data_IF_920870137513
#
_entry.id   IF_920870137513
#
_cell.length_a   1.000
_cell.length_b   1.000
_cell.length_c   1.000
_cell.angle_alpha   90.00
_cell.angle_beta   90.00
_cell.angle_gamma   90.00
#
_symmetry.space_group_name_H-M   'P 1'
#
loop_
_entity.id
_entity.type
_entity.pdbx_description
1 polymer ?
#
# COMPACT_ATOMS: atom_id res chain seq x y z
N UNK A 1 2.20 -27.75 2.32
CA UNK A 1 2.88 -26.93 1.62
C UNK A 1 3.49 -26.28 2.20
N UNK A 2 5.03 -26.39 2.06
CA UNK A 2 5.94 -25.32 2.40
C UNK A 2 5.58 -24.03 2.04
N UNK A 3 5.64 -23.18 2.67
CA UNK A 3 5.50 -21.58 2.46
C UNK A 3 6.76 -21.27 1.95
N UNK A 4 6.92 -21.02 0.75
CA UNK A 4 8.24 -20.45 0.00
C UNK A 4 8.26 -18.75 0.31
N UNK A 5 8.97 -18.83 1.52
CA UNK A 5 9.60 -17.21 1.92
C UNK A 5 10.73 -16.78 1.10
N UNK A 6 10.05 -15.39 0.56
CA UNK A 6 11.29 -14.92 -0.66
C UNK A 6 12.05 -13.97 0.89
N UNK A 7 13.51 -14.22 0.67
CA UNK A 7 14.11 -13.63 1.13
C UNK A 7 14.43 -12.43 0.53
N UNK A 8 14.34 -11.21 0.83
CA UNK A 8 14.38 -10.11 -0.24
C UNK A 8 16.17 -9.65 -0.47
N UNK A 9 16.80 -9.67 1.11
CA UNK A 9 18.01 -9.19 1.49
C UNK A 9 19.42 -10.27 0.15
N UNK A 10 18.43 -11.76 -0.02
CA UNK A 10 19.20 -12.43 -1.08
C UNK A 10 18.78 -12.16 -2.45
N UNK A 11 17.72 -11.98 -2.71
CA UNK A 11 17.28 -11.39 -4.11
C UNK A 11 16.44 -10.47 -4.34
N UNK A 12 16.46 -9.16 -4.06
CA UNK A 12 15.83 -7.98 -3.91
C UNK A 12 15.79 -7.56 -5.61
N UNK A 13 14.31 -7.59 -5.40
CA UNK A 13 13.45 -7.29 -6.86
C UNK A 13 13.84 -6.27 -7.27
N UNK A 14 14.44 -6.14 -8.18
CA UNK A 14 14.69 -4.75 -9.18
C UNK A 14 13.60 -3.58 -10.05
N UNK A 15 13.20 -3.16 -9.26
CA UNK A 15 12.16 -2.53 -10.05
C UNK A 15 12.47 -1.23 -11.04
N UNK A 16 11.98 -1.99 -12.05
CA UNK A 16 12.21 -1.07 -13.45
C UNK A 16 11.82 0.67 -13.45
N UNK A 17 10.92 1.13 -12.96
CA UNK A 17 10.49 2.24 -12.67
C UNK A 17 9.95 2.58 -11.17
N UNK A 18 9.88 3.81 -10.94
CA UNK A 18 9.72 4.13 -9.52
C UNK A 18 8.29 5.35 -9.59
N UNK A 19 7.37 3.99 -10.01
CA UNK A 19 5.72 3.95 -10.41
C UNK A 19 5.50 2.98 -9.29
N UNK A 20 4.43 3.67 -8.20
CA UNK A 20 3.45 2.94 -8.13
C UNK A 20 1.67 2.73 -8.29
N UNK A 21 0.91 1.81 -8.46
CA UNK A 21 -0.49 1.93 -8.71
C UNK A 21 -1.07 1.94 -7.34
N UNK A 22 -1.85 2.93 -7.00
CA UNK A 22 -2.57 3.58 -5.90
C UNK A 22 -3.98 2.76 -6.31
N UNK A 23 -4.68 2.31 -6.00
CA UNK A 23 -6.02 1.53 -5.85
C UNK A 23 -7.25 2.34 -4.49
N UNK A 24 -8.53 2.76 -4.86
CA UNK A 24 -9.68 2.91 -4.33
C UNK A 24 -10.52 2.62 -4.78
N UNK A 25 -10.99 1.70 -4.27
CA UNK A 25 -12.68 1.06 -4.80
C UNK A 25 -11.97 0.63 -6.07
N UNK A 26 -13.14 1.25 -7.68
CA UNK A 26 -12.47 0.46 -8.63
C UNK A 26 -11.80 1.48 -9.59
N UNK A 27 -11.57 2.37 -8.30
CA UNK A 27 -10.39 3.49 -9.48
C UNK A 27 -8.97 3.39 -9.06
N UNK A 28 -8.09 3.43 -9.95
CA UNK A 28 -6.65 3.43 -10.26
C UNK A 28 -5.64 4.62 -10.88
N UNK A 29 -4.79 4.67 -10.15
CA UNK A 29 -3.67 5.87 -10.61
C UNK A 29 -1.98 5.30 -10.77
N UNK A 30 -1.55 5.93 -11.51
CA UNK A 30 -0.28 5.86 -11.47
C UNK A 30 0.27 7.09 -10.59
N UNK A 31 1.44 7.04 -10.07
CA UNK A 31 1.86 7.97 -8.58
C UNK A 31 3.28 7.79 -9.14
N UNK A 32 4.16 8.74 -8.60
CA UNK A 32 5.68 8.14 -8.22
C UNK A 32 5.50 8.11 -6.74
N UNK A 33 6.82 7.44 -6.33
CA UNK A 33 7.30 6.23 -5.43
C UNK A 33 7.38 7.60 -4.38
N UNK A 34 6.41 8.23 -3.28
CA UNK A 34 7.48 9.49 -2.31
C UNK A 34 8.28 8.37 -1.31
N UNK A 35 9.51 9.65 -0.81
CA UNK A 35 10.09 9.38 -0.14
C UNK A 35 9.87 9.17 1.26
N UNK A 36 9.03 9.27 1.69
CA UNK A 36 7.66 9.51 2.98
C UNK A 36 6.30 8.73 2.52
N UNK A 37 6.14 8.21 3.64
CA UNK A 37 4.68 7.39 3.49
C UNK A 37 3.48 8.67 3.41
N UNK A 38 3.98 9.60 4.18
CA UNK A 38 2.85 10.42 4.85
C UNK A 38 2.27 11.65 2.83
N UNK A 39 3.35 11.73 2.30
CA UNK A 39 3.78 11.92 0.68
C UNK A 39 2.83 11.69 0.44
N UNK A 40 2.63 9.87 0.22
CA UNK A 40 1.72 9.52 -0.32
C UNK A 40 0.38 9.10 0.09
N UNK A 41 0.15 9.71 1.29
CA UNK A 41 -1.06 10.45 1.76
C UNK A 41 -1.87 11.50 1.20
N UNK A 42 -0.99 12.55 0.39
CA UNK A 42 -1.08 13.41 0.12
C UNK A 42 -1.34 13.23 -1.40
N UNK A 43 -0.81 12.19 -2.06
CA UNK A 43 -0.91 12.42 -3.56
C UNK A 43 -2.26 11.30 -3.55
N UNK A 44 -2.27 10.07 -2.53
CA UNK A 44 -3.42 9.80 -2.78
C UNK A 44 -5.16 10.59 -2.49
N UNK A 45 -4.80 11.41 -1.13
CA UNK A 45 -6.02 12.63 -1.17
C UNK A 45 -6.48 13.36 -2.78
N UNK A 46 -5.21 13.64 -2.77
CA UNK A 46 -5.35 14.60 -4.28
C UNK A 46 -6.00 13.95 -5.46
N UNK A 47 -5.83 12.68 -5.72
CA UNK A 47 -6.23 12.11 -6.59
C UNK A 47 -7.23 10.96 -6.65
N UNK A 48 -7.64 11.07 -5.43
CA UNK A 48 -9.19 10.26 -5.41
C UNK A 48 -10.32 11.35 -4.60
N UNK A 49 -9.99 12.76 -4.25
CA UNK A 49 -10.83 13.60 -3.73
C UNK A 49 -10.98 12.96 -2.09
N UNK A 50 -10.15 12.66 -1.21
CA UNK A 50 -10.80 12.20 0.02
C UNK A 50 -10.52 13.16 0.90
N UNK A 51 -10.23 14.16 0.84
CA UNK A 51 -9.77 14.99 1.56
C UNK A 51 -8.71 14.98 3.07
N UNK A 52 -9.70 15.18 4.22
CA UNK A 52 -8.23 15.07 6.07
C UNK A 52 -8.73 13.92 6.30
N UNK A 53 -9.46 12.80 5.74
CA UNK A 53 -9.50 11.55 6.46
C UNK A 53 -8.61 10.67 6.43
N UNK A 54 -8.59 9.57 7.05
CA UNK A 54 -7.38 9.17 8.07
C UNK A 54 -7.26 7.86 6.87
N UNK A 55 -5.93 7.39 6.07
CA UNK A 55 -6.01 6.82 5.34
C UNK A 55 -5.26 5.26 5.91
N UNK A 56 -4.91 4.21 4.73
CA UNK A 56 -4.09 3.20 5.64
C UNK A 56 -4.19 2.53 4.13
N UNK A 57 -2.60 1.89 4.12
CA UNK A 57 -2.17 1.65 2.91
C UNK A 57 -1.84 0.38 2.66
N UNK A 58 -2.14 -1.00 1.83
CA UNK A 58 -2.31 -1.93 1.89
C UNK A 58 -1.30 -2.51 1.01
N UNK A 59 -0.13 -3.65 0.59
CA UNK A 59 -0.16 -4.17 -0.28
C UNK A 59 0.52 -5.57 0.02
N UNK A 60 0.08 -5.83 -1.38
CA UNK A 60 0.88 -8.13 -1.43
C UNK A 60 1.77 -8.42 -2.05
N UNK A 61 2.56 -7.26 -2.24
CA UNK A 61 3.78 -7.11 -3.35
C UNK A 61 4.61 -7.85 -2.74
N UNK A 62 5.14 -8.12 -1.33
CA UNK A 62 5.68 -8.05 -0.63
C UNK A 62 5.69 -9.48 -0.35
N UNK A 63 6.22 -10.48 -0.87
CA UNK A 63 5.83 -11.82 -0.16
C UNK A 63 6.46 -12.49 0.85
N UNK A 64 6.14 -12.41 2.23
CA UNK A 64 6.77 -12.91 3.46
C UNK A 64 6.05 -13.31 4.09
N UNK A 65 5.29 -14.92 3.26
CA UNK A 65 4.57 -16.36 2.92
C UNK A 65 3.30 -15.95 3.55
N UNK A 66 2.97 -15.16 3.38
CA UNK A 66 1.03 -14.84 2.94
C UNK A 66 1.06 -14.39 1.66
N UNK A 67 -0.52 -14.30 1.37
CA UNK A 67 -1.07 -13.86 0.13
C UNK A 67 -1.79 -13.04 0.39
N UNK A 68 -2.23 -12.55 2.05
CA UNK A 68 -2.81 -11.80 2.61
C UNK A 68 -2.51 -10.25 2.26
N UNK A 69 -2.92 -9.05 1.88
CA UNK A 69 -2.44 -7.61 1.68
C UNK A 69 -2.34 -7.09 3.16
N UNK A 70 -0.77 -6.59 3.77
CA UNK A 70 -0.15 -6.33 4.74
C UNK A 70 -0.52 -4.97 4.68
N UNK A 71 -0.73 -4.44 5.65
CA UNK A 71 -0.63 -3.07 6.07
C UNK A 71 1.04 -2.36 6.08
N UNK A 72 0.64 -1.29 5.60
CA UNK A 72 2.39 -0.31 4.81
C UNK A 72 1.81 0.48 6.36
N UNK A 73 3.07 0.55 7.49
CA UNK A 73 3.15 1.01 8.51
C UNK A 73 4.53 2.13 7.69
N UNK A 74 4.93 3.48 9.11
CA UNK A 74 6.14 4.40 8.18
C UNK A 74 7.43 3.60 8.54
N UNK A 75 7.80 2.76 9.32
CA UNK A 75 9.06 1.72 9.41
C UNK A 75 9.25 1.07 8.41
N UNK A 76 8.13 0.23 7.79
CA UNK A 76 8.29 -0.44 7.05
C UNK A 76 8.32 0.26 5.45
N UNK A 77 7.50 1.50 5.52
CA UNK A 77 7.60 2.29 4.17
C UNK A 77 9.05 1.73 3.64
N UNK A 78 9.99 2.34 4.07
CA UNK A 78 11.97 3.19 3.66
C UNK A 78 12.15 1.37 3.30
N UNK A 79 12.07 0.41 3.84
CA UNK A 79 12.36 -1.16 3.39
C UNK A 79 11.53 -1.43 2.03
N UNK A 80 10.20 -1.50 1.92
CA UNK A 80 9.33 -2.22 0.98
C UNK A 80 9.42 -1.38 -0.32
N UNK A 81 9.48 0.27 0.15
CA UNK A 81 9.28 1.47 -1.01
C UNK A 81 9.86 1.02 -2.50
N UNK A 82 11.22 0.39 -2.57
CA UNK A 82 11.68 0.06 -3.72
C UNK A 82 11.26 -0.76 -4.35
N UNK A 83 10.07 -1.82 -4.14
CA UNK A 83 9.69 -2.69 -4.30
C UNK A 83 8.06 -2.98 -4.43
N UNK A 84 7.59 -2.12 -3.89
CA UNK A 84 5.95 -2.24 -3.69
C UNK A 84 5.51 -1.91 -4.80
N UNK A 85 5.02 -2.52 -6.30
CA UNK A 85 4.42 -1.99 -7.58
C UNK A 85 2.72 -1.69 -6.88
N UNK A 86 1.66 -1.89 -6.64
CA UNK A 86 0.52 -1.90 -6.44
C UNK A 86 0.16 -1.62 -4.63
N UNK A 87 -0.28 -0.57 -4.82
CA UNK A 87 -0.89 -0.31 -3.10
C UNK A 87 -2.53 0.06 -2.91
N UNK A 88 -3.04 -0.49 -2.37
CA UNK A 88 -4.17 -0.30 -1.91
C UNK A 88 -4.73 0.53 -1.06
N UNK A 89 -5.25 1.89 -0.85
CA UNK A 89 -6.25 3.37 -0.25
C UNK A 89 -7.01 2.33 0.44
N UNK A 90 -6.84 2.28 1.54
CA UNK A 90 -8.12 2.40 2.57
C UNK A 90 -8.72 3.35 3.66
N UNK A 91 -10.09 3.91 3.49
CA UNK A 91 -10.23 5.12 4.15
C UNK A 91 -11.08 4.67 5.67
N UNK A 92 -10.11 4.71 6.48
CA UNK A 92 -10.82 4.78 8.11
C UNK A 92 -11.42 5.56 8.94
N UNK A 93 -12.94 5.68 7.93
CA UNK A 93 -13.99 6.60 9.19
C UNK A 93 -13.88 6.02 10.15
N UNK A 94 -13.86 6.96 11.25
CA UNK A 94 -14.17 6.76 12.37
C UNK A 94 -15.22 6.77 12.40
N UNK A 95 -16.34 6.19 11.83
CA UNK A 95 -17.82 5.61 12.06
C UNK A 95 -17.95 5.43 13.75
N UNK A 96 -18.70 6.40 14.08
CA UNK A 96 -19.60 6.17 15.26
C UNK A 96 -20.57 4.70 15.56
N UNK A 97 -20.27 3.99 14.79
CA UNK A 97 -20.69 2.33 14.60
C UNK A 97 -19.61 1.50 14.34
N UNK A 98 -20.14 0.07 14.96
CA UNK A 98 -19.11 -0.61 14.83
C UNK A 98 -19.22 -1.39 13.42
N UNK A 99 -18.51 -1.60 12.60
CA UNK A 99 -18.77 -2.50 12.02
C UNK A 99 -19.16 -2.80 10.60
N UNK A 100 -18.13 -2.35 9.57
CA UNK A 100 -18.15 -2.80 8.37
C UNK A 100 -16.99 -2.72 7.68
N UNK A 101 -16.24 -3.52 7.06
CA UNK A 101 -14.77 -3.68 6.68
C UNK A 101 -14.88 -4.13 5.41
N UNK A 102 -15.20 -3.63 4.59
CA UNK A 102 -15.80 -4.24 2.46
C UNK A 102 -14.18 -4.29 2.30
N UNK A 103 -13.65 -5.49 2.02
CA UNK A 103 -13.32 -5.70 1.29
C UNK A 103 -13.43 -6.24 -0.31
N UNK A 104 -13.14 -5.55 -1.08
CA UNK A 104 -13.36 -5.40 -2.69
C UNK A 104 -12.04 -5.68 -3.29
#
# INVERSE_FOLDING_TARGET
MAHRCVDWTVSPPTRKTPLVVLSYGDTHVYATVPEELEALGDVARTEFGLGDVKLEFYSSCVNLCSDAPARIGPPVWEHIRPFVGCISVVVNSISSEPGQVYLV
#
